data_IF_975560146716
#
_entry.id   IF_975560146716
#
_cell.length_a   1.000
_cell.length_b   1.000
_cell.length_c   1.000
_cell.angle_alpha   90.00
_cell.angle_beta   90.00
_cell.angle_gamma   90.00
#
_symmetry.space_group_name_H-M   'P 1'
#
loop_
_entity.id
_entity.type
_entity.pdbx_description
1 polymer ?
#
# COMPACT_ATOMS: atom_id res chain seq x y z
N UNK A 1 42.15 -6.31 -11.54
CA UNK A 1 41.38 -5.85 -9.85
C UNK A 1 40.08 -5.86 -10.22
N UNK A 2 39.17 -6.42 -10.02
CA UNK A 2 37.78 -6.01 -9.77
C UNK A 2 37.16 -5.19 -8.89
N UNK A 3 36.29 -3.88 -9.38
CA UNK A 3 36.19 -3.06 -8.67
C UNK A 3 35.69 -3.50 -7.25
N UNK A 4 35.91 -2.79 -5.83
CA UNK A 4 35.49 -3.12 -4.78
C UNK A 4 34.09 -2.57 -4.63
N UNK A 5 32.99 -3.92 -4.14
CA UNK A 5 31.87 -3.36 -4.10
C UNK A 5 31.52 -2.17 -2.72
N UNK A 6 30.96 -0.65 -3.55
CA UNK A 6 30.90 0.56 -3.11
C UNK A 6 29.68 0.05 -2.60
N UNK A 7 29.37 -0.14 -1.31
CA UNK A 7 27.68 -0.15 -0.76
C UNK A 7 27.86 1.29 -0.34
N UNK A 8 26.50 1.97 -1.09
CA UNK A 8 26.13 3.19 -0.93
C UNK A 8 26.13 3.76 0.28
N UNK A 9 26.32 4.66 0.48
CA UNK A 9 27.30 5.13 2.26
C UNK A 9 25.23 5.72 2.73
N UNK A 10 25.18 4.83 4.16
CA UNK A 10 24.19 5.42 4.55
C UNK A 10 24.21 6.82 4.89
N UNK A 11 23.19 7.61 4.58
CA UNK A 11 22.81 8.74 5.45
C UNK A 11 21.48 8.64 6.24
N UNK A 12 20.67 8.51 6.54
CA UNK A 12 19.49 8.14 7.54
C UNK A 12 19.45 6.77 7.22
N UNK A 13 19.48 5.94 8.58
CA UNK A 13 18.70 4.89 9.22
C UNK A 13 17.99 5.06 9.80
N UNK A 14 16.76 4.05 9.47
CA UNK A 14 15.30 3.78 10.16
C UNK A 14 14.78 2.96 10.09
N UNK A 15 15.61 1.36 11.24
CA UNK A 15 15.02 0.33 11.38
C UNK A 15 14.02 0.19 12.07
N UNK A 16 12.56 -0.66 11.59
CA UNK A 16 13.36 -1.73 10.43
C UNK A 16 12.99 -1.02 8.91
N UNK A 17 12.37 -0.06 8.89
CA UNK A 17 11.71 0.52 7.92
C UNK A 17 12.37 0.79 7.02
N UNK A 18 13.31 1.70 6.47
CA UNK A 18 14.17 2.18 5.34
C UNK A 18 15.21 2.45 5.44
N UNK A 19 16.39 2.84 4.52
CA UNK A 19 17.62 3.59 4.66
C UNK A 19 17.32 4.78 3.60
N UNK A 20 18.34 5.80 3.69
CA UNK A 20 18.07 6.70 2.92
C UNK A 20 19.91 6.81 2.81
N UNK A 21 20.40 6.90 1.58
CA UNK A 21 21.64 6.63 1.22
C UNK A 21 21.84 8.38 0.78
N UNK A 22 23.25 8.46 0.81
CA UNK A 22 24.09 10.00 0.41
C UNK A 22 23.95 10.37 -1.16
N UNK A 23 23.61 9.36 -2.01
CA UNK A 23 23.05 9.82 -2.87
C UNK A 23 21.82 9.76 -3.54
N UNK A 24 21.15 9.68 -2.38
CA UNK A 24 19.61 10.01 -2.45
C UNK A 24 19.00 8.95 -3.04
N UNK A 25 19.02 8.03 -2.98
CA UNK A 25 18.33 6.45 -3.17
C UNK A 25 17.83 5.93 -2.05
N UNK A 26 16.83 5.67 -1.96
CA UNK A 26 15.74 4.67 -0.71
C UNK A 26 15.36 3.25 -0.58
N UNK A 27 15.91 2.87 -0.14
CA UNK A 27 16.02 1.33 0.06
C UNK A 27 14.91 1.03 1.47
N UNK A 28 13.43 0.69 0.87
CA UNK A 28 12.77 0.46 1.25
C UNK A 28 12.66 -0.91 1.92
N UNK A 29 12.81 -1.43 3.03
CA UNK A 29 12.76 -2.60 4.20
C UNK A 29 11.80 -3.14 4.26
N UNK A 30 10.71 -2.52 4.76
CA UNK A 30 9.40 -2.96 5.29
C UNK A 30 8.28 -2.54 4.38
N UNK A 31 6.61 -3.07 4.70
CA UNK A 31 5.37 -2.77 4.08
C UNK A 31 5.82 -1.87 2.62
N UNK A 32 6.45 -3.05 2.09
CA UNK A 32 6.68 -3.45 0.83
C UNK A 32 5.47 -4.21 0.09
N UNK A 33 5.17 -5.36 0.87
CA UNK A 33 4.20 -6.01 0.20
C UNK A 33 2.77 -5.67 -0.32
N UNK A 34 2.05 -6.41 -1.40
CA UNK A 34 1.44 -5.83 -1.81
C UNK A 34 0.34 -6.73 -2.73
N UNK A 35 -1.17 -7.42 -2.20
CA UNK A 35 -2.06 -8.22 -2.70
C UNK A 35 -3.22 -7.57 -3.27
N UNK A 36 -3.20 -8.57 -4.73
CA UNK A 36 -4.14 -8.02 -5.62
C UNK A 36 -5.63 -7.65 -5.07
N UNK A 37 -6.29 -6.70 -5.77
CA UNK A 37 -7.75 -6.78 -5.08
C UNK A 37 -8.62 -8.02 -5.78
N UNK A 38 -9.87 -8.28 -5.21
CA UNK A 38 -10.55 -9.35 -5.59
C UNK A 38 -11.62 -9.66 -4.99
N UNK A 39 -12.01 -10.79 -4.40
CA UNK A 39 -13.05 -10.94 -3.76
C UNK A 39 -12.66 -12.18 -2.61
N UNK A 40 -12.41 -11.62 -0.93
CA UNK A 40 -12.30 -11.87 -0.01
C UNK A 40 -13.17 -13.16 0.75
N UNK A 41 -12.62 -14.10 0.60
CA UNK A 41 -13.33 -15.26 0.90
C UNK A 41 -13.77 -15.63 1.80
N UNK A 42 -13.65 -14.90 2.97
CA UNK A 42 -14.05 -14.85 4.72
C UNK A 42 -14.77 -13.57 4.65
N UNK A 43 -14.83 -12.95 3.96
CA UNK A 43 -15.97 -11.66 4.11
C UNK A 43 -16.73 -11.48 2.93
N UNK A 44 -16.70 -12.10 2.10
CA UNK A 44 -17.07 -11.94 0.40
C UNK A 44 -17.36 -10.53 -0.04
N UNK A 45 -16.40 -9.65 0.62
CA UNK A 45 -16.17 -8.19 -0.01
C UNK A 45 -15.47 -8.20 -1.14
N UNK A 46 -16.28 -7.79 -2.23
CA UNK A 46 -15.06 -7.03 -3.70
C UNK A 46 -14.31 -5.99 -3.30
N UNK A 47 -13.08 -6.49 -3.64
CA UNK A 47 -12.24 -4.98 -3.96
C UNK A 47 -11.71 -4.78 -5.33
N UNK A 48 -11.54 -3.14 -5.85
CA UNK A 48 -11.19 -3.66 -7.06
C UNK A 48 -10.03 -2.17 -7.01
N UNK A 49 -9.02 -1.74 -7.86
CA UNK A 49 -8.45 -1.11 -7.74
C UNK A 49 -8.79 0.08 -8.86
N UNK A 50 -8.58 1.30 -8.70
CA UNK A 50 -9.11 2.21 -9.94
C UNK A 50 -7.69 3.47 -9.83
N UNK A 51 -7.63 3.68 -11.20
CA UNK A 51 -6.42 5.15 -11.30
C UNK A 51 -7.55 6.67 -10.96
N UNK A 52 -7.58 7.25 -10.10
CA UNK A 52 -8.44 8.77 -10.02
C UNK A 52 -7.55 10.03 -10.79
N UNK A 53 -5.89 9.64 -10.54
CA UNK A 53 -5.24 10.60 -11.42
C UNK A 53 -4.16 9.88 -12.30
N UNK A 54 -4.33 9.69 -13.69
CA UNK A 54 -3.46 9.09 -14.34
C UNK A 54 -2.05 9.84 -14.05
N UNK A 55 -1.78 11.24 -14.50
CA UNK A 55 -1.01 12.00 -14.68
C UNK A 55 0.19 12.00 -13.51
N UNK A 56 -0.50 11.64 -12.16
CA UNK A 56 0.33 11.41 -11.42
C UNK A 56 0.52 9.89 -10.68
N UNK A 57 0.00 9.32 -11.12
CA UNK A 57 -0.04 7.61 -10.88
C UNK A 57 -1.15 7.49 -9.50
N UNK A 58 -1.61 8.81 -9.09
CA UNK A 58 -3.04 8.64 -8.43
C UNK A 58 -4.06 7.70 -8.33
N UNK A 59 -3.91 6.65 -7.54
CA UNK A 59 -4.99 5.41 -7.33
C UNK A 59 -5.61 4.92 -5.94
N UNK A 60 -6.69 4.36 -6.08
CA UNK A 60 -7.40 3.87 -4.64
C UNK A 60 -8.05 2.30 -5.23
N UNK A 61 -8.18 1.57 -3.97
CA UNK A 61 -8.76 0.12 -3.68
C UNK A 61 -10.10 0.92 -3.49
N UNK A 62 -10.91 0.49 -4.08
CA UNK A 62 -12.35 0.53 -3.65
C UNK A 62 -12.56 -0.93 -3.34
N UNK A 63 -13.59 -0.87 -2.03
CA UNK A 63 -14.38 -1.87 -1.36
C UNK A 63 -15.84 -1.66 -1.60
N UNK A 64 -16.18 -2.93 -1.94
CA UNK A 64 -17.79 -3.20 -1.72
C UNK A 64 -18.54 -4.21 -0.90
N UNK A 65 -19.73 -3.99 -0.45
CA UNK A 65 -19.88 -5.41 0.27
C UNK A 65 -20.88 -6.28 -1.17
N UNK A 66 -20.56 -7.18 -0.50
CA UNK A 66 -20.79 -8.27 -1.94
C UNK A 66 -22.71 -8.30 -1.76
N UNK A 67 -23.15 -7.74 -1.20
CA UNK A 67 -25.10 -7.57 -1.09
C UNK A 67 -25.60 -6.77 -1.87
N UNK A 68 -26.06 -7.45 -3.10
CA UNK A 68 -27.40 -6.52 -3.76
C UNK A 68 -28.48 -5.95 -2.95
N UNK A 69 -28.32 -4.62 -2.29
CA UNK A 69 -29.15 -4.16 -1.97
C UNK A 69 -29.00 -2.72 -2.62
N UNK A 70 -30.56 -2.00 -2.99
CA UNK A 70 -31.05 -0.85 -3.83
C UNK A 70 -30.51 0.22 -3.00
N UNK A 71 -30.10 0.36 -1.95
CA UNK A 71 -29.57 1.11 -0.65
C UNK A 71 -28.05 2.17 -1.00
N UNK A 72 -28.08 2.79 -1.01
CA UNK A 72 -26.82 3.78 -0.96
C UNK A 72 -26.24 3.49 0.79
N UNK A 73 -25.09 3.36 0.58
CA UNK A 73 -24.46 2.82 1.90
C UNK A 73 -23.47 4.43 2.41
N UNK A 74 -23.09 4.59 3.28
CA UNK A 74 -21.99 5.48 3.70
C UNK A 74 -20.99 5.12 3.13
N UNK A 75 -20.40 6.42 2.63
CA UNK A 75 -18.98 6.27 1.54
C UNK A 75 -17.52 6.56 2.78
N UNK A 76 -16.59 5.71 3.02
CA UNK A 76 -15.69 6.48 3.91
C UNK A 76 -14.11 6.07 2.64
N UNK A 77 -13.75 7.94 3.38
CA UNK A 77 -12.08 7.45 2.59
C UNK A 77 -11.62 7.27 3.67
N UNK A 78 -10.52 6.56 3.37
CA UNK A 78 -9.20 5.48 4.43
C UNK A 78 -8.30 6.02 3.21
N UNK A 79 -7.45 6.72 4.46
CA UNK A 79 -6.07 6.68 4.05
C UNK A 79 -5.48 5.37 4.58
N UNK A 80 -4.46 4.87 4.24
CA UNK A 80 -3.52 4.19 4.90
C UNK A 80 -2.31 4.76 5.82
N UNK A 81 -1.41 4.50 7.25
CA UNK A 81 -0.95 4.84 7.50
C UNK A 81 0.59 4.40 7.34
N UNK A 82 1.63 4.28 8.17
CA UNK A 82 2.88 4.29 7.63
C UNK A 82 3.99 5.78 7.56
N UNK A 83 3.43 6.77 8.15
CA UNK A 83 4.12 8.06 8.41
C UNK A 83 5.21 8.39 7.29
N UNK A 84 4.24 8.26 6.41
CA UNK A 84 4.05 9.13 5.22
C UNK A 84 5.09 8.06 4.12
N UNK A 85 5.77 7.41 4.29
CA UNK A 85 7.31 6.77 3.64
C UNK A 85 6.61 5.47 3.60
N UNK A 86 6.10 4.48 3.84
CA UNK A 86 6.20 3.12 3.95
C UNK A 86 4.03 3.11 3.60
N UNK A 87 4.58 1.66 2.90
CA UNK A 87 3.00 0.68 2.81
C UNK A 87 2.25 1.61 1.54
N UNK A 88 1.20 1.15 1.09
CA UNK A 88 0.40 1.53 0.12
C UNK A 88 -1.11 0.85 0.13
N UNK A 89 -2.34 1.33 -0.52
CA UNK A 89 -3.45 0.73 -0.23
C UNK A 89 -3.21 -0.80 -0.60
N UNK A 90 -2.73 -1.33 -1.08
CA UNK A 90 -2.32 -2.60 -1.29
C UNK A 90 -1.69 -4.00 -0.36
N UNK A 91 -1.22 -3.08 0.86
CA UNK A 91 -0.76 -3.47 1.57
C UNK A 91 -1.28 -4.63 1.94
N UNK A 92 -1.20 -5.60 2.49
CA UNK A 92 -1.95 -6.71 3.23
C UNK A 92 -2.28 -6.52 4.23
N UNK A 93 -1.91 -6.12 5.29
CA UNK A 93 -2.62 -5.70 6.53
C UNK A 93 -3.40 -4.50 6.80
N UNK A 94 -3.56 -3.57 5.81
CA UNK A 94 -4.67 -2.70 5.44
C UNK A 94 -5.82 -3.25 4.58
N UNK A 95 -5.33 -3.79 3.88
CA UNK A 95 -6.45 -4.58 3.10
C UNK A 95 -7.20 -5.35 3.56
N UNK A 96 -6.75 -6.28 4.47
CA UNK A 96 -7.34 -7.34 5.44
C UNK A 96 -8.12 -6.36 6.57
N UNK A 97 -7.46 -5.78 6.73
CA UNK A 97 -8.55 -4.54 7.84
C UNK A 97 -9.74 -3.64 7.44
N UNK A 98 -9.53 -3.60 6.08
CA UNK A 98 -10.60 -3.01 5.03
C UNK A 98 -11.91 -4.21 4.93
N UNK A 99 -11.21 -5.34 4.18
CA UNK A 99 -12.60 -6.49 4.09
C UNK A 99 -13.01 -6.59 5.31
N UNK A 100 -12.64 -6.44 6.70
CA UNK A 100 -13.04 -6.31 8.03
C UNK A 100 -14.46 -5.62 7.97
N UNK A 101 -13.62 -3.84 7.75
CA UNK A 101 -14.73 -2.68 8.36
C UNK A 101 -16.08 -2.59 7.34
N UNK A 102 -15.84 -3.31 5.66
CA UNK A 102 -16.61 -2.95 5.20
C UNK A 102 -17.86 -4.76 5.65
#
# INVERSE_FOLDING_TARGET
MDPIPTYPEISIDVPPYLRVHKNGTIERLAGIHVVPPGIDPQTKVISKDITIIPKTGLTARLYSPNNSTSKKLPLIIYFHGGAYCISSASDPLYHNSLNKLV
#
